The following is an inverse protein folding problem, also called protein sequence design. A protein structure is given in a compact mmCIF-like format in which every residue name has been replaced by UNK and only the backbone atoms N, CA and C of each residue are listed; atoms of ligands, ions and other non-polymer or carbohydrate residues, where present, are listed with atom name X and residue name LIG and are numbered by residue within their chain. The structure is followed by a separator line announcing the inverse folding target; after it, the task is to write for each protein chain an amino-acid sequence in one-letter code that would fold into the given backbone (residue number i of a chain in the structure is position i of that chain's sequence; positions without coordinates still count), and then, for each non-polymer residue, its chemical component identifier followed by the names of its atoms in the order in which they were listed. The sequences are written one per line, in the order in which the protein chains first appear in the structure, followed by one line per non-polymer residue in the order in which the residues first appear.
data_IF_340779432886
#
_entry.id   IF_340779432886
#
_cell.length_a   1.000
_cell.length_b   1.000
_cell.length_c   1.000
_cell.angle_alpha   90.00
_cell.angle_beta   90.00
_cell.angle_gamma   90.00
#
_symmetry.space_group_name_H-M   'P 1'
#
loop_
_entity.id
_entity.type
_entity.pdbx_description
1 polymer ?
#
# COMPACT_ATOMS: atom_id res chain seq x y z
N UNK A 1 -9.49 11.85 -1.28
CA UNK A 1 -8.93 11.30 0.10
C UNK A 1 -7.55 10.49 -0.24
N UNK A 2 -6.74 11.16 0.86
CA UNK A 2 -5.08 10.81 0.66
C UNK A 2 -4.98 9.06 0.61
N UNK A 3 -4.18 8.68 -0.03
CA UNK A 3 -3.64 6.89 0.61
C UNK A 3 -2.53 6.83 0.30
N UNK A 4 -1.98 5.63 1.33
CA UNK A 4 -0.52 5.32 0.83
C UNK A 4 -0.60 3.75 1.04
N UNK A 5 0.12 3.04 0.01
CA UNK A 5 -0.21 1.84 -0.92
C UNK A 5 0.85 1.05 -0.77
N UNK A 6 0.96 0.41 0.07
CA UNK A 6 1.90 -0.89 0.80
C UNK A 6 1.69 -2.30 -0.04
N UNK A 7 3.08 -2.75 -0.47
CA UNK A 7 3.63 -4.02 -1.18
C UNK A 7 4.88 -4.83 -0.13
N UNK A 8 4.32 -5.94 -0.34
CA UNK A 8 4.99 -7.27 0.28
C UNK A 8 6.82 -7.65 0.12
N UNK A 9 7.54 -6.78 0.97
CA UNK A 9 8.89 -7.08 0.47
C UNK A 9 9.28 -8.40 1.35
N UNK A 10 9.83 -9.43 0.95
CA UNK A 10 10.51 -10.82 1.56
C UNK A 10 11.78 -10.69 2.24
N UNK A 11 12.39 -9.48 2.83
CA UNK A 11 13.55 -9.46 3.44
C UNK A 11 13.13 -9.02 4.64
N UNK A 12 13.24 -10.20 5.65
CA UNK A 12 12.80 -10.39 7.24
C UNK A 12 13.49 -9.24 8.35
N UNK A 13 14.45 -8.67 7.77
CA UNK A 13 14.68 -7.26 8.74
C UNK A 13 14.20 -6.24 8.67
N UNK A 14 13.84 -5.95 7.28
CA UNK A 14 13.16 -4.61 6.35
C UNK A 14 11.54 -4.39 7.13
N UNK A 15 10.72 -5.61 7.55
CA UNK A 15 9.80 -6.19 8.39
C UNK A 15 9.39 -5.88 9.58
N UNK A 16 10.53 -5.50 10.01
CA UNK A 16 10.13 -4.95 11.16
C UNK A 16 10.46 -3.43 11.82
N UNK A 17 10.59 -2.80 10.40
CA UNK A 17 10.20 -1.06 10.51
C UNK A 17 8.91 -1.02 9.69
N UNK A 18 8.70 -1.54 8.65
CA UNK A 18 8.09 -1.30 8.06
C UNK A 18 6.46 -0.87 8.14
N UNK A 19 6.10 -1.98 9.14
CA UNK A 19 4.70 -1.79 9.60
C UNK A 19 5.09 -0.58 10.47
N UNK A 20 5.98 0.09 11.47
CA UNK A 20 5.93 1.66 11.95
C UNK A 20 5.88 2.91 10.84
N UNK A 21 6.73 3.07 9.45
CA UNK A 21 5.91 3.58 8.68
C UNK A 21 4.52 3.26 8.07
N UNK A 22 4.09 2.57 8.03
CA UNK A 22 2.77 2.13 7.53
C UNK A 22 1.88 2.76 8.58
N UNK A 23 2.24 2.41 10.07
CA UNK A 23 1.40 3.17 11.20
C UNK A 23 1.66 4.49 11.37
N UNK A 24 2.65 5.20 10.57
CA UNK A 24 2.61 6.28 10.91
C UNK A 24 1.96 7.37 9.62
N UNK A 25 1.85 6.65 8.16
CA UNK A 25 0.82 7.48 7.39
C UNK A 25 -0.53 7.28 7.93
N UNK A 26 -0.60 6.09 8.56
CA UNK A 26 -1.93 5.84 9.35
C UNK A 26 -2.80 6.75 10.44
N UNK A 27 -1.76 7.19 11.47
CA UNK A 27 -1.64 8.20 12.44
C UNK A 27 -2.01 9.85 11.99
N UNK A 28 -1.53 9.72 10.69
CA UNK A 28 -1.70 10.95 10.07
C UNK A 28 -2.65 11.16 9.07
N UNK A 29 -3.86 9.80 9.36
CA UNK A 29 -5.12 10.21 8.63
C UNK A 29 -5.45 9.82 7.49
N UNK A 30 -4.32 9.11 6.67
CA UNK A 30 -4.21 8.62 5.67
C UNK A 30 -5.06 7.12 5.31
N UNK A 31 -5.64 6.49 4.17
CA UNK A 31 -6.08 5.36 4.36
C UNK A 31 -5.26 4.52 3.80
N UNK A 32 -5.06 3.33 4.21
CA UNK A 32 -3.75 2.03 4.06
C UNK A 32 -4.42 1.17 2.88
N UNK A 33 -3.97 1.26 1.79
CA UNK A 33 -4.22 -0.11 0.92
C UNK A 33 -2.90 -0.87 0.85
N UNK A 34 -3.33 -2.00 1.09
CA UNK A 34 -2.12 -3.13 0.64
C UNK A 34 -2.67 -4.42 -0.80
N UNK A 35 -1.76 -3.75 -1.66
CA UNK A 35 -2.51 -4.43 -2.84
C UNK A 35 -1.72 -5.36 -3.09
N UNK A 36 -1.94 -6.81 -3.40
CA UNK A 36 -1.35 -7.72 -3.65
C UNK A 36 -1.22 -8.54 -5.10
N UNK A 37 -0.18 -9.29 -5.82
CA UNK A 37 -0.62 -10.24 -6.82
C UNK A 37 -0.67 -11.16 -6.92
N UNK A 38 -1.19 -11.51 -5.13
CA UNK A 38 -1.82 -13.18 -5.10
C UNK A 38 -3.63 -13.16 -5.36
N UNK A 39 -3.73 -14.49 -5.84
CA UNK A 39 -5.10 -14.85 -5.82
C UNK A 39 -5.99 -14.64 -4.57
N UNK A 40 -7.01 -14.41 -4.55
CA UNK A 40 -8.65 -14.39 -3.03
C UNK A 40 -7.98 -15.06 -2.16
N UNK A 41 -7.97 -16.86 -3.11
CA UNK A 41 -7.56 -17.95 -2.38
C UNK A 41 -7.00 -17.45 -1.22
N UNK A 42 -5.50 -16.86 -1.43
CA UNK A 42 -4.83 -16.87 -0.54
C UNK A 42 -5.25 -15.91 0.95
N UNK A 43 -6.27 -15.20 0.64
CA UNK A 43 -6.53 -14.02 1.79
C UNK A 43 -6.61 -14.62 3.45
N UNK A 44 -6.64 -15.80 3.27
CA UNK A 44 -6.75 -15.60 4.98
C UNK A 44 -5.01 -15.52 5.23
N UNK A 45 -4.26 -16.36 4.31
CA UNK A 45 -2.45 -16.45 4.74
C UNK A 45 -2.14 -14.75 4.64
N UNK A 46 -2.48 -14.04 3.66
CA UNK A 46 -2.23 -12.45 4.04
C UNK A 46 -2.72 -11.54 5.17
N UNK A 47 -3.75 -11.79 5.62
CA UNK A 47 -4.41 -11.42 6.56
C UNK A 47 -3.63 -11.88 7.68
N UNK A 48 -3.66 -12.97 8.31
CA UNK A 48 -3.18 -13.28 9.21
C UNK A 48 -1.52 -13.48 9.09
N UNK A 49 -0.88 -12.77 7.99
CA UNK A 49 0.38 -12.60 8.19
C UNK A 49 0.42 -11.01 8.43
N UNK A 50 -0.22 -9.85 8.01
CA UNK A 50 -0.34 -8.72 8.49
C UNK A 50 -0.43 -8.30 9.92
N UNK A 51 -2.01 -9.44 9.93
CA UNK A 51 -1.81 -9.37 11.49
C UNK A 51 -0.66 -10.07 12.56
N UNK A 52 -0.31 -10.79 12.21
CA UNK A 52 1.28 -11.14 12.91
C UNK A 52 2.15 -10.13 13.22
N UNK A 53 2.67 -9.58 11.76
CA UNK A 53 3.52 -8.31 12.42
C UNK A 53 2.74 -7.32 12.49
N UNK A 54 1.85 -6.96 12.88
CA UNK A 54 1.52 -5.50 13.35
C UNK A 54 1.20 -4.76 12.45
N UNK A 55 0.88 -4.51 11.36
CA UNK A 55 0.83 -4.01 10.07
C UNK A 55 -0.57 -3.28 10.42
N UNK A 56 -1.39 -2.09 10.45
CA UNK A 56 -2.32 -1.22 10.80
C UNK A 56 -3.53 -1.71 9.81
N UNK A 57 -4.74 -1.69 10.29
CA UNK A 57 -5.70 -2.03 9.79
C UNK A 57 -5.48 -0.92 8.36
N UNK A 58 -6.53 -1.88 7.00
CA UNK A 58 -6.38 -1.42 5.73
C UNK A 58 -7.40 -2.19 5.01
N UNK A 59 -7.74 -1.44 3.59
CA UNK A 59 -7.93 -1.93 2.74
C UNK A 59 -6.98 -2.99 1.93
N UNK A 60 -7.44 -4.25 1.76
CA UNK A 60 -6.77 -5.15 1.09
C UNK A 60 -7.05 -5.62 -0.24
N UNK A 61 -6.67 -5.71 -1.72
CA UNK A 61 -6.68 -5.74 -2.80
C UNK A 61 -6.14 -6.86 -3.58
N UNK A 62 -6.65 -8.16 -3.79
CA UNK A 62 -6.40 -9.25 -4.24
C UNK A 62 -6.30 -9.43 -5.77
N UNK A 63 -5.45 -10.09 -6.65
CA UNK A 63 -5.93 -10.02 -7.68
C UNK A 63 -7.08 -11.20 -8.16
N UNK A 64 -7.94 -11.30 -8.99
CA UNK A 64 -8.80 -11.92 -9.47
C UNK A 64 -8.09 -12.99 -10.26
N UNK A 65 -8.34 -14.23 -9.51
CA UNK A 65 -7.97 -15.83 -10.32
C UNK A 65 -6.30 -15.88 -10.51
N UNK A 66 -6.13 -16.38 -11.31
CA UNK A 66 -4.85 -16.87 -11.98
C UNK A 66 -4.30 -15.47 -13.03
N UNK A 67 -4.23 -14.25 -12.52
CA UNK A 67 -4.23 -13.25 -13.69
C UNK A 67 -2.35 -13.83 -14.12
N UNK A 68 -2.35 -13.79 -15.39
CA UNK A 68 -1.37 -13.89 -16.38
C UNK A 68 -0.58 -12.44 -16.37
N UNK A 69 -0.98 -11.36 -16.30
CA UNK A 69 -0.43 -10.03 -15.78
C UNK A 69 -0.90 -8.75 -14.77
N UNK A 70 -0.03 -9.60 -13.16
CA UNK A 70 -0.47 -9.12 -12.25
C UNK A 70 0.07 -7.34 -11.95
N UNK A 71 0.84 -7.25 -13.07
CA UNK A 71 0.76 -5.37 -12.66
C UNK A 71 -0.47 -4.73 -13.72
N UNK A 72 -0.37 -5.25 -14.58
CA UNK A 72 -1.68 -4.04 -14.94
C UNK A 72 -2.91 -4.54 -14.30
N UNK A 73 -3.41 -5.43 -13.78
CA UNK A 73 -4.37 -5.83 -12.76
C UNK A 73 -4.43 -4.76 -11.22
N UNK A 74 -2.88 -4.88 -10.96
CA UNK A 74 -2.84 -3.36 -10.07
C UNK A 74 -2.84 -1.93 -10.48
N UNK A 75 -2.62 -1.98 -11.78
CA UNK A 75 -2.48 -0.23 -12.18
C UNK A 75 -4.15 -0.13 -12.43
N UNK A 76 -5.00 -1.33 -13.18
CA UNK A 76 -6.79 -0.54 -13.34
C UNK A 76 -7.35 -0.59 -11.90
N UNK A 77 -7.02 -1.53 -10.98
CA UNK A 77 -7.55 -1.79 -9.67
C UNK A 77 -7.29 -0.13 -8.93
N UNK A 78 -6.20 0.11 -8.88
CA UNK A 78 -5.75 1.74 -8.58
C UNK A 78 -6.24 2.71 -9.09
N UNK A 79 -6.41 2.74 -10.59
CA UNK A 79 -7.33 4.04 -11.93
C UNK A 79 -8.35 3.82 -11.45
N UNK A 80 -9.12 2.67 -11.03
CA UNK A 80 -10.29 2.45 -10.61
C UNK A 80 -10.74 3.39 -9.74
N UNK A 81 -10.40 3.10 -8.33
CA UNK A 81 -10.19 3.85 -7.31
C UNK A 81 -10.02 5.43 -7.16
N UNK A 82 -9.09 5.91 -8.25
CA UNK A 82 -9.24 7.64 -8.46
C UNK A 82 -10.52 7.85 -9.51
N UNK A 83 -10.66 7.04 -10.02
CA UNK A 83 -12.14 8.00 -11.11
C UNK A 83 -13.42 7.27 -10.21
N UNK A 84 -13.16 6.30 -9.56
CA UNK A 84 -14.92 6.11 -9.46
C UNK A 84 -14.67 6.99 -7.91
N UNK A 85 -14.10 6.10 -7.28
CA UNK A 85 -13.92 6.82 -5.48
C UNK A 85 -13.49 8.56 -4.83
N UNK A 86 -12.84 8.73 -6.07
CA UNK A 86 -12.00 10.12 -6.04
C UNK A 86 -10.91 9.92 -5.17
N UNK A 87 -10.10 8.97 -4.93
CA UNK A 87 -9.09 8.50 -4.01
C UNK A 87 -7.85 9.17 -4.54
N UNK A 88 -7.10 10.35 -3.90
CA UNK A 88 -6.19 10.51 -3.94
C UNK A 88 -4.68 9.64 -3.88
N UNK A 89 -4.14 8.76 -4.26
CA UNK A 89 -2.37 8.24 -4.29
C UNK A 89 -1.44 8.99 -3.68
N UNK A 90 -1.30 9.51 -2.34
CA UNK A 90 -0.18 9.86 -2.24
C UNK A 90 1.32 9.73 -1.97
N UNK A 91 1.44 8.35 -1.60
CA UNK A 91 2.83 7.75 -1.65
C UNK A 91 2.43 6.13 -2.09
N UNK A 92 3.53 5.57 -2.68
CA UNK A 92 3.49 4.21 -3.10
C UNK A 92 4.81 3.35 -2.65
N UNK A 93 4.75 2.15 -1.76
CA UNK A 93 5.43 1.64 -1.18
C UNK A 93 5.73 0.05 -2.04
N UNK A 94 6.93 -0.20 -2.91
CA UNK A 94 6.81 -1.58 -3.23
C UNK A 94 8.61 -2.04 -3.77
N UNK A 95 8.38 -2.96 -4.70
CA UNK A 95 9.28 -3.11 -5.44
C UNK A 95 9.83 -2.31 -6.78
N UNK A 96 10.84 -2.71 -7.31
CA UNK A 96 11.47 -2.57 -8.75
C UNK A 96 10.07 -1.90 -9.56
N UNK A 97 9.57 -3.29 -9.72
CA UNK A 97 8.69 -3.83 -10.73
C UNK A 97 7.40 -2.93 -10.13
N UNK A 98 7.13 -2.58 -9.04
CA UNK A 98 5.71 -1.82 -9.18
C UNK A 98 6.11 0.24 -9.55
N UNK A 99 7.39 0.67 -9.94
CA UNK A 99 7.18 0.99 -10.32
C UNK A 99 6.49 2.05 -11.66
N UNK A 100 6.43 1.06 -12.53
CA UNK A 100 5.68 1.19 -13.60
C UNK A 100 3.99 1.49 -13.66
N UNK A 101 3.47 1.20 -12.84
CA UNK A 101 2.23 0.91 -11.52
C UNK A 101 1.94 2.58 -11.54
N UNK A 102 2.73 2.43 -10.47
CA UNK A 102 2.91 3.88 -9.71
C UNK A 102 2.98 5.04 -10.48
N UNK A 103 3.93 5.17 -11.34
CA UNK A 103 3.87 5.75 -12.93
C UNK A 103 3.20 6.17 -13.22
N UNK A 104 2.11 5.10 -13.92
CA UNK A 104 0.94 4.99 -14.66
C UNK A 104 -0.38 5.27 -13.75
N UNK A 105 -0.23 5.44 -12.68
CA UNK A 105 -1.24 6.37 -12.20
C UNK A 105 -1.20 7.73 -11.71
N UNK A 106 -0.15 8.60 -12.05
CA UNK A 106 0.35 10.00 -11.99
C UNK A 106 1.25 9.81 -10.55
N UNK A 107 1.63 9.00 -9.88
CA UNK A 107 2.68 9.39 -8.82
C UNK A 107 3.76 10.33 -9.54
N UNK A 108 4.42 11.26 -8.82
CA UNK A 108 5.95 11.81 -8.53
C UNK A 108 6.77 10.69 -8.34
N UNK A 109 7.60 10.67 -8.82
CA UNK A 109 9.04 9.65 -8.48
C UNK A 109 9.14 9.54 -6.96
N UNK A 110 9.27 10.91 -6.42
CA UNK A 110 9.57 11.30 -4.69
C UNK A 110 8.50 10.95 -3.63
N UNK A 111 7.09 10.31 -4.29
CA UNK A 111 6.01 9.63 -3.83
C UNK A 111 6.22 8.00 -3.79
N UNK A 112 7.18 7.65 -5.04
CA UNK A 112 7.39 6.42 -5.04
C UNK A 112 8.54 6.07 -4.69
N UNK A 113 8.23 4.94 -3.29
CA UNK A 113 9.16 4.56 -2.25
C UNK A 113 9.29 3.16 -2.80
N UNK A 114 10.71 2.87 -3.04
CA UNK A 114 11.67 1.72 -3.42
C UNK A 114 12.63 0.83 -2.48
N UNK A 115 12.24 -0.18 -1.81
CA UNK A 115 13.62 -1.26 -0.75
C UNK A 115 14.27 -1.97 -1.85
N UNK A 116 15.26 -2.34 -1.22
CA UNK A 116 16.25 -3.12 -2.22
C UNK A 116 16.82 -3.18 -3.41
N UNK A 117 17.41 -3.73 -4.05
CA UNK A 117 18.15 -3.87 -5.39
C UNK A 117 17.89 -3.08 -6.28
N UNK A 118 18.51 -2.22 -6.68
CA UNK A 118 17.69 -1.14 -7.76
C UNK A 118 19.23 -1.09 -8.95
N UNK A 119 18.26 -1.26 -10.67
CA UNK A 119 19.30 -0.84 -11.47
C UNK A 119 19.63 0.72 -11.52
N UNK A 120 20.49 1.18 -12.06
CA UNK A 120 21.15 3.10 -11.65
C UNK A 120 20.10 3.77 -13.17
N UNK A 121 19.39 2.87 -13.64
CA UNK A 121 18.68 3.43 -14.56
C UNK A 121 16.80 3.95 -14.04
N UNK A 122 16.80 2.90 -13.08
CA UNK A 122 15.93 2.73 -12.38
C UNK A 122 15.50 4.30 -11.13
N UNK A 123 16.23 4.34 -10.65
CA UNK A 123 16.84 5.99 -9.31
C UNK A 123 16.49 6.82 -9.66
N UNK A 124 16.55 6.97 -10.89
CA UNK A 124 15.57 8.49 -11.01
C UNK A 124 14.31 8.53 -11.67
N UNK A 125 13.50 7.35 -11.32
CA UNK A 125 12.21 7.17 -11.55
C UNK A 125 11.33 6.67 -10.29
N UNK A 126 12.43 6.90 -9.22
CA UNK A 126 11.48 6.73 -7.50
C UNK A 126 12.24 7.07 -6.75
N UNK A 127 12.26 7.02 -5.29
CA UNK A 127 12.74 7.33 -3.91
C UNK A 127 13.21 6.34 -3.58
N UNK A 128 14.30 6.11 -3.97
CA UNK A 128 15.04 4.40 -3.62
C UNK A 128 15.53 4.55 -2.18
N UNK A 129 15.21 3.79 -1.28
CA UNK A 129 15.81 3.66 0.22
C UNK A 129 16.63 2.67 -0.06
N UNK A 130 18.04 3.39 -0.11
CA UNK A 130 18.87 2.41 0.29
C UNK A 130 19.41 2.06 1.52
N UNK A 131 18.96 3.32 2.57
CA UNK A 131 19.43 3.23 4.15
C UNK A 131 17.82 2.33 4.68
N UNK A 132 17.19 2.01 3.82
CA UNK A 132 16.38 1.21 4.49
C UNK A 132 14.74 2.37 5.08
N UNK A 133 14.23 1.36 5.88
CA UNK A 133 12.97 1.84 6.45
C UNK A 133 13.02 2.96 7.49
N UNK A 134 14.40 2.50 8.44
CA UNK A 134 14.59 3.49 9.95
C UNK A 134 14.86 4.73 9.25
N UNK A 135 15.44 4.92 8.37
CA UNK A 135 16.28 6.54 7.74
C UNK A 135 15.18 6.94 6.99
N UNK A 136 14.25 6.12 6.24
CA UNK A 136 12.97 6.82 6.26
C UNK A 136 11.94 7.42 6.78
N UNK A 137 11.65 6.48 7.81
CA UNK A 137 10.74 7.43 9.04
C UNK A 137 11.63 8.35 9.74
N UNK A 138 12.82 8.61 9.72
CA UNK A 138 13.18 9.39 11.14
C UNK A 138 12.79 10.76 9.47
N UNK A 139 13.37 10.90 8.39
CA UNK A 139 12.79 11.65 7.30
C UNK A 139 11.08 12.33 7.33
N UNK A 140 10.72 11.36 7.33
CA UNK A 140 9.41 11.28 7.39
C UNK A 140 8.23 12.36 8.97
N UNK A 141 9.06 11.94 9.65
CA UNK A 141 9.26 12.61 11.02
C UNK A 141 9.47 13.68 11.54
N UNK A 142 10.40 14.43 10.62
CA UNK A 142 11.08 15.64 10.64
C UNK A 142 10.16 16.46 9.97
N UNK A 143 10.52 17.99 10.87
CA UNK A 143 9.96 18.83 9.67
C UNK A 143 9.87 19.14 7.99
N UNK A 144 8.63 19.30 8.02
CA UNK A 144 8.23 18.80 6.06
C UNK A 144 8.39 17.82 5.69
N UNK A 145 8.67 16.21 6.38
CA UNK A 145 9.26 15.33 6.12
C UNK A 145 7.47 14.73 5.60
N UNK A 146 6.68 14.95 5.96
CA UNK A 146 4.97 15.00 5.69
C UNK A 146 3.92 15.63 6.70
N UNK A 147 2.89 15.49 5.82
CA UNK A 147 1.94 16.04 6.53
C UNK A 147 0.31 15.54 6.80
N UNK A 148 -0.36 15.92 7.87
CA UNK A 148 -1.64 15.30 7.99
C UNK A 148 -2.40 14.94 6.13
N UNK A 149 -3.77 13.88 6.24
CA UNK A 149 -4.30 14.07 5.04
C UNK A 149 -5.10 14.75 4.93
N UNK A 150 -5.36 15.15 3.72
CA UNK A 150 -6.45 16.17 3.34
C UNK A 150 -7.82 15.58 2.96
N UNK A 151 -8.72 15.50 3.34
CA UNK A 151 -10.09 15.59 3.18
C UNK A 151 -10.76 13.96 3.55
N UNK A 152 -9.95 13.52 4.72
CA UNK A 152 -10.17 11.82 5.20
C UNK A 152 -11.34 12.36 6.91
N UNK A 153 -11.26 14.19 7.09
CA UNK A 153 -11.90 13.82 7.63
C UNK A 153 -13.31 13.46 8.21
N UNK A 154 -14.11 13.05 6.89
CA UNK A 154 -15.29 12.54 7.22
C UNK A 154 -15.52 10.95 6.91
N UNK A 155 -14.47 10.49 6.73
CA UNK A 155 -14.44 8.58 6.82
C UNK A 155 -14.23 7.86 7.96
N UNK A 156 -15.62 8.20 8.67
CA UNK A 156 -15.67 7.47 9.84
C UNK A 156 -16.27 5.42 9.06
N UNK A 157 -15.02 4.83 9.34
CA UNK A 157 -15.11 3.66 9.31
C UNK A 157 -15.99 3.04 10.51
N UNK A 158 -17.33 2.08 10.08
CA UNK A 158 -18.10 2.16 11.41
C UNK A 158 -17.35 0.70 11.70
N UNK A 159 -16.95 0.59 13.20
CA UNK A 159 -16.51 -0.38 14.06
C UNK A 159 -17.30 -1.35 14.26
N UNK A 160 -17.45 -2.28 13.35
CA UNK A 160 -18.21 -3.43 13.75
C UNK A 160 -18.20 -3.78 14.95
N UNK A 161 -18.94 -3.44 15.12
CA UNK A 161 -19.06 -3.55 17.35
C UNK A 161 -19.52 -5.48 17.09
N UNK A 162 -18.63 -6.05 17.83
CA UNK A 162 -18.25 -7.35 18.37
C UNK A 162 -17.74 -8.36 17.58
N UNK A 163 -16.78 -8.18 16.62
CA UNK A 163 -15.70 -8.94 16.23
C UNK A 163 -14.81 -8.34 15.87
N UNK A 164 -13.19 -9.18 16.35
CA UNK A 164 -11.79 -9.31 16.29
C UNK A 164 -12.17 -9.18 14.90
N UNK A 165 -11.01 -7.62 14.83
CA UNK A 165 -9.76 -7.24 13.81
C UNK A 165 -10.71 -7.84 12.26
N UNK A 166 -11.82 -6.98 11.44
CA UNK A 166 -12.09 -7.62 10.28
C UNK A 166 -11.19 -6.26 9.42
N UNK A 167 -10.33 -7.09 8.37
CA UNK A 167 -9.62 -6.25 7.28
C UNK A 167 -11.07 -5.88 6.48
N UNK A 168 -11.46 -4.67 6.00
CA UNK A 168 -12.65 -4.71 5.07
C UNK A 168 -11.68 -5.08 4.14
N UNK A 169 -12.82 -6.02 3.35
CA UNK A 169 -12.46 -6.81 2.32
C UNK A 169 -12.83 -5.62 0.26
N UNK A 170 -12.30 -5.21 -0.28
CA UNK A 170 -13.02 -4.73 -1.46
C UNK A 170 -12.46 -6.02 -2.77
N UNK A 171 -12.94 -6.46 -3.40
CA UNK A 171 -12.82 -7.15 -4.73
C UNK A 171 -13.15 -8.97 -4.87
N UNK A 172 -13.53 -9.61 -4.08
CA UNK A 172 -13.76 -10.68 -4.41
C UNK A 172 -15.43 -10.94 -5.01
N UNK A 173 -15.36 -10.55 -6.19
CA UNK A 173 -16.81 -10.99 -6.63
C UNK A 173 -16.94 -12.48 -6.80
N UNK A 174 -17.69 -13.37 -6.38
CA UNK A 174 -17.87 -14.83 -6.27
C UNK A 174 -18.95 -14.75 -7.81
N UNK A 175 -18.62 -14.92 -8.52
CA UNK A 175 -19.76 -15.51 -10.00
C UNK A 175 -20.14 -16.59 -9.23
N UNK A 176 -21.05 -16.93 -8.78
CA UNK A 176 -21.70 -18.74 -8.57
C UNK A 176 -22.50 -18.51 -9.86
N UNK A 177 -21.75 -19.96 -10.25
CA UNK A 177 -22.41 -20.65 -11.54
C UNK A 177 -22.78 -21.87 -10.96
#
# INVERSE_FOLDING_TARGET
MDVVRWEETRHLTSLFICHVVVRHWQDLGYLIIYVTGRPCMQLQKVVSWLTRHNFPQGLVSFADGFSTDPLGHKTEYLKHLQQEHSIVVHAGYGSSKDISVYSSIGLKPDSIHIVGKMSKKLISQCNHLSEGYAAHLTQLVSPGGSRPAQGNARMVIPRASGVTGNLLQTGCRHTAE
#
